data_IF_512619936414
#
_entry.id   IF_512619936414
#
_cell.length_a   1.000
_cell.length_b   1.000
_cell.length_c   1.000
_cell.angle_alpha   90.00
_cell.angle_beta   90.00
_cell.angle_gamma   90.00
#
_symmetry.space_group_name_H-M   'P 1'
#
loop_
_entity.id
_entity.type
_entity.pdbx_description
1 polymer ?
#
# COMPACT_ATOMS: atom_id res chain seq x y z
N UNK A 1 -10.77 -31.01 -33.90
CA UNK A 1 -9.67 -30.49 -32.86
C UNK A 1 -8.56 -30.89 -33.47
N UNK A 2 -7.24 -30.27 -33.82
CA UNK A 2 -6.27 -30.21 -33.98
C UNK A 2 -4.89 -30.88 -33.09
N UNK A 3 -4.39 -32.15 -33.69
CA UNK A 3 -3.05 -32.27 -32.97
C UNK A 3 -2.30 -30.74 -32.05
N UNK A 4 -2.50 -30.29 -32.33
CA UNK A 4 -1.85 -28.75 -32.08
C UNK A 4 -2.41 -28.07 -30.43
N UNK A 5 -3.46 -28.46 -30.35
CA UNK A 5 -4.75 -27.79 -29.71
C UNK A 5 -4.63 -28.92 -28.62
N UNK A 6 -4.36 -29.95 -28.86
CA UNK A 6 -4.30 -31.23 -27.35
C UNK A 6 -3.00 -30.84 -26.98
N UNK A 7 -1.96 -30.94 -27.43
CA UNK A 7 -0.67 -30.47 -27.22
C UNK A 7 -0.34 -29.23 -26.27
N UNK A 8 -1.25 -28.19 -26.40
CA UNK A 8 -1.41 -26.91 -25.65
C UNK A 8 -1.85 -27.24 -24.32
N UNK A 9 -3.15 -27.91 -24.33
CA UNK A 9 -3.40 -28.12 -22.97
C UNK A 9 -2.97 -29.69 -22.39
N UNK A 10 -2.11 -30.56 -22.89
CA UNK A 10 -0.92 -31.16 -22.08
C UNK A 10 -0.13 -30.51 -21.36
N UNK A 11 0.51 -29.59 -22.24
CA UNK A 11 1.47 -28.77 -21.38
C UNK A 11 0.98 -28.49 -20.22
N UNK A 12 -0.12 -27.59 -20.41
CA UNK A 12 -1.06 -27.15 -18.98
C UNK A 12 -0.89 -27.87 -17.96
N UNK A 13 -1.51 -29.06 -18.16
CA UNK A 13 -1.79 -30.34 -16.82
C UNK A 13 -0.54 -30.51 -16.52
N UNK A 14 0.55 -30.66 -17.16
CA UNK A 14 1.70 -31.47 -16.36
C UNK A 14 3.29 -30.33 -15.71
N UNK A 15 2.51 -29.27 -15.43
CA UNK A 15 3.15 -28.77 -14.57
C UNK A 15 3.37 -29.26 -12.98
N UNK A 16 4.70 -29.62 -13.00
CA UNK A 16 4.51 -30.11 -10.97
C UNK A 16 3.84 -29.09 -10.50
N UNK A 17 3.65 -29.66 -9.36
CA UNK A 17 2.93 -28.58 -7.90
C UNK A 17 4.16 -27.36 -7.70
N UNK A 18 5.38 -28.06 -7.99
CA UNK A 18 6.76 -26.91 -7.30
C UNK A 18 6.81 -26.08 -8.73
N UNK A 19 5.95 -26.02 -9.87
CA UNK A 19 6.34 -24.93 -10.88
C UNK A 19 5.18 -24.01 -10.66
N UNK A 20 3.59 -24.60 -10.21
CA UNK A 20 2.68 -23.53 -9.84
C UNK A 20 2.48 -23.33 -8.90
N UNK A 21 3.86 -23.71 -7.60
CA UNK A 21 3.78 -22.56 -6.70
C UNK A 21 4.63 -21.70 -6.68
N UNK A 22 5.76 -21.74 -7.68
CA UNK A 22 6.27 -20.65 -8.26
C UNK A 22 5.98 -19.75 -8.62
N UNK A 23 4.67 -20.26 -10.14
CA UNK A 23 3.98 -19.13 -10.65
C UNK A 23 3.05 -18.24 -9.58
N UNK A 24 2.93 -19.05 -8.35
CA UNK A 24 1.95 -18.20 -7.46
C UNK A 24 2.63 -17.24 -6.71
N UNK A 25 4.32 -17.25 -6.62
CA UNK A 25 5.08 -16.83 -5.24
C UNK A 25 5.23 -15.03 -6.26
N UNK A 26 4.83 -14.45 -5.02
CA UNK A 26 5.29 -12.59 -6.08
C UNK A 26 6.48 -12.46 -6.20
N UNK A 27 6.92 -12.07 -7.08
CA UNK A 27 7.67 -11.68 -7.83
C UNK A 27 8.56 -10.40 -6.74
N UNK A 28 9.92 -10.97 -5.67
CA UNK A 28 10.72 -10.68 -4.71
C UNK A 28 11.97 -9.51 -5.61
N UNK A 29 11.58 -8.43 -4.79
CA UNK A 29 12.77 -7.56 -5.90
C UNK A 29 14.07 -7.87 -4.62
N UNK A 30 14.81 -8.46 -6.01
CA UNK A 30 16.59 -8.63 -5.99
C UNK A 30 17.26 -7.69 -4.82
N UNK A 31 16.70 -6.19 -4.75
CA UNK A 31 17.87 -4.99 -4.61
C UNK A 31 17.00 -4.96 -3.06
N UNK A 32 16.22 -5.73 -2.42
CA UNK A 32 15.35 -5.57 -1.07
C UNK A 32 14.46 -4.03 -1.13
N UNK A 33 13.89 -4.38 0.17
CA UNK A 33 13.14 -3.01 0.56
C UNK A 33 13.71 -1.72 1.14
N UNK A 34 13.54 -0.96 0.16
CA UNK A 34 14.27 0.31 0.72
C UNK A 34 14.06 0.75 2.05
N UNK A 35 14.79 0.89 3.36
CA UNK A 35 14.60 0.80 4.36
C UNK A 35 13.66 1.99 5.05
N UNK A 36 13.43 3.07 4.63
CA UNK A 36 13.11 4.18 4.38
C UNK A 36 11.41 3.56 3.94
N UNK A 37 11.04 2.92 3.21
CA UNK A 37 9.74 2.37 2.94
C UNK A 37 9.22 1.01 3.37
N UNK A 38 10.73 0.39 3.91
CA UNK A 38 9.96 -0.88 5.52
C UNK A 38 9.83 -0.15 6.64
N UNK A 39 10.49 1.19 6.96
CA UNK A 39 10.44 1.73 8.47
C UNK A 39 8.78 2.38 8.24
N UNK A 40 8.98 3.07 7.62
CA UNK A 40 6.97 3.58 6.65
C UNK A 40 6.01 2.63 6.95
N UNK A 41 6.34 1.91 6.36
CA UNK A 41 5.22 0.50 6.32
C UNK A 41 4.88 -0.50 7.79
N UNK A 42 6.22 -0.49 8.86
CA UNK A 42 6.22 -0.69 9.76
C UNK A 42 5.35 0.24 10.74
N UNK A 43 5.54 1.20 10.90
CA UNK A 43 5.10 2.37 11.40
C UNK A 43 3.53 2.90 11.64
N UNK A 44 3.25 2.58 9.62
CA UNK A 44 1.32 2.75 9.26
C UNK A 44 0.84 1.53 10.16
N UNK A 45 0.93 -0.13 9.81
CA UNK A 45 0.69 -1.00 9.87
C UNK A 45 0.35 -1.51 11.76
N UNK A 46 1.60 -0.28 12.52
CA UNK A 46 1.56 -0.34 13.74
C UNK A 46 0.39 0.93 14.46
N UNK A 47 0.16 1.99 13.41
CA UNK A 47 -0.58 2.61 14.02
C UNK A 47 -1.81 2.12 13.84
N UNK A 48 -2.04 1.58 12.76
CA UNK A 48 -3.47 0.76 12.35
C UNK A 48 -3.98 -0.59 13.30
N UNK A 49 -2.61 -1.44 13.34
CA UNK A 49 -3.54 -2.10 14.63
C UNK A 49 -3.61 -1.52 16.05
N UNK A 50 -2.80 -0.93 16.58
CA UNK A 50 -2.63 -0.14 17.32
C UNK A 50 -3.59 1.17 17.93
N UNK A 51 -4.92 0.90 16.93
CA UNK A 51 -6.15 1.70 16.87
C UNK A 51 -5.75 2.70 16.54
N UNK A 52 -4.66 4.25 16.56
CA UNK A 52 -4.43 4.86 16.33
C UNK A 52 -5.18 5.84 14.90
N UNK A 53 -4.84 4.73 13.95
CA UNK A 53 -5.50 4.51 12.50
C UNK A 53 -6.81 4.36 12.59
N UNK A 54 -7.97 4.82 11.79
CA UNK A 54 -9.51 3.83 11.82
C UNK A 54 -9.00 3.97 10.51
N UNK A 55 -9.23 2.74 9.68
CA UNK A 55 -9.55 2.76 8.27
C UNK A 55 -10.93 3.18 7.42
N UNK A 56 -11.94 3.52 8.65
CA UNK A 56 -12.83 3.81 8.05
C UNK A 56 -13.37 5.44 8.22
N UNK A 57 -12.41 5.99 8.98
CA UNK A 57 -12.29 7.44 9.09
C UNK A 57 -11.22 8.15 8.64
N UNK A 58 -11.43 9.17 7.52
CA UNK A 58 -10.28 9.61 7.12
C UNK A 58 -9.57 10.70 8.35
N UNK A 59 -10.29 11.45 8.91
CA UNK A 59 -10.06 12.12 10.00
C UNK A 59 -8.68 11.54 11.04
N UNK A 60 -9.14 10.51 10.88
CA UNK A 60 -7.98 10.00 11.99
C UNK A 60 -6.64 9.65 11.35
N UNK A 61 -6.26 10.07 10.53
CA UNK A 61 -4.96 10.54 9.59
C UNK A 61 -4.55 11.71 9.51
N UNK A 62 -5.19 12.53 9.91
CA UNK A 62 -4.86 13.79 10.39
C UNK A 62 -4.80 14.33 11.62
N UNK A 63 -3.53 15.24 11.57
CA UNK A 63 -2.87 16.17 12.24
C UNK A 63 -3.57 16.91 12.56
N UNK A 64 -4.45 16.78 14.02
CA UNK A 64 -5.81 17.98 14.36
C UNK A 64 -5.43 19.03 14.62
N UNK A 65 -3.97 19.28 15.27
CA UNK A 65 -3.14 20.64 15.72
C UNK A 65 -2.99 21.66 14.42
N UNK A 66 -2.36 20.63 13.43
CA UNK A 66 -2.15 21.58 12.26
C UNK A 66 -3.13 21.96 11.87
N UNK A 67 -3.98 20.62 11.04
CA UNK A 67 -5.13 21.45 10.79
C UNK A 67 -6.27 22.52 11.09
N UNK A 68 -6.48 22.67 12.26
CA UNK A 68 -7.11 23.73 12.90
C UNK A 68 -6.60 25.07 12.49
N UNK A 69 -5.10 24.95 12.19
CA UNK A 69 -4.35 26.34 11.86
C UNK A 69 -4.58 26.25 10.62
N UNK A 70 -5.32 25.53 9.62
CA UNK A 70 -5.12 26.18 8.04
C UNK A 70 -6.00 26.53 7.69
N UNK A 71 -5.93 27.29 6.71
CA UNK A 71 -7.01 28.33 6.16
C UNK A 71 -8.35 27.23 5.39
N UNK A 72 -9.47 27.56 5.56
CA UNK A 72 -10.92 26.74 4.96
C UNK A 72 -10.61 26.12 3.84
N UNK A 73 -10.22 26.40 2.33
CA UNK A 73 -9.68 25.67 1.57
C UNK A 73 -8.60 24.84 1.49
N UNK A 74 -7.48 24.69 2.45
CA UNK A 74 -6.66 24.02 2.65
C UNK A 74 -6.80 22.95 3.50
N UNK A 75 -8.33 23.21 4.31
CA UNK A 75 -8.41 22.26 5.00
C UNK A 75 -9.69 21.50 4.30
N UNK A 76 -10.19 21.50 3.43
CA UNK A 76 -10.89 21.16 1.80
C UNK A 76 -10.04 20.05 1.20
N UNK A 77 -9.08 20.74 0.67
CA UNK A 77 -8.12 19.75 0.05
C UNK A 77 -7.33 18.79 1.18
N UNK A 78 -7.08 19.17 2.33
CA UNK A 78 -6.79 17.97 3.45
C UNK A 78 -7.30 17.11 3.19
N UNK A 79 -9.03 17.22 3.34
CA UNK A 79 -10.16 16.69 3.62
C UNK A 79 -9.83 15.40 2.10
N UNK A 80 -10.11 16.04 1.42
CA UNK A 80 -9.97 15.12 -0.17
C UNK A 80 -9.02 14.35 -0.24
N UNK A 81 -7.47 15.06 0.24
CA UNK A 81 -6.63 14.29 0.14
C UNK A 81 -6.36 12.60 1.46
N UNK A 82 -7.10 12.91 2.22
CA UNK A 82 -7.25 12.03 3.44
C UNK A 82 -8.19 11.18 2.83
N UNK A 83 -9.11 11.32 2.07
CA UNK A 83 -9.57 9.99 1.56
C UNK A 83 -8.82 9.37 0.46
N UNK A 84 -8.04 9.80 -0.38
CA UNK A 84 -7.45 9.51 -1.16
C UNK A 84 -6.08 8.21 -0.25
N UNK A 85 -5.86 9.20 0.54
CA UNK A 85 -4.63 8.29 1.14
C UNK A 85 -4.82 6.93 2.26
N UNK A 86 -6.19 7.53 2.90
CA UNK A 86 -6.83 6.14 3.35
C UNK A 86 -7.16 4.88 2.84
N UNK A 87 -7.70 5.47 0.86
CA UNK A 87 -7.74 4.26 0.41
C UNK A 87 -6.83 3.09 -0.19
N UNK A 88 -5.38 3.93 -0.07
CA UNK A 88 -4.30 2.68 0.05
C UNK A 88 -3.71 2.85 0.86
N UNK A 89 -4.25 3.05 2.17
CA UNK A 89 -3.40 2.39 3.63
C UNK A 89 -4.66 1.60 3.80
N UNK A 90 -5.75 1.62 3.37
CA UNK A 90 -6.54 -0.07 3.58
C UNK A 90 -5.84 -1.25 2.09
N UNK A 91 -5.34 -0.71 1.23
CA UNK A 91 -4.72 -1.53 0.22
C UNK A 91 -3.50 -2.39 0.79
N UNK A 92 -2.86 -1.51 1.46
CA UNK A 92 -1.54 -1.69 2.12
C UNK A 92 -2.24 -2.45 3.18
N UNK A 93 -3.00 -2.59 3.84
CA UNK A 93 -3.46 -3.66 5.29
C UNK A 93 -3.74 -4.78 4.56
N UNK A 94 -4.37 -4.65 3.51
CA UNK A 94 -4.97 -6.11 2.69
C UNK A 94 -4.10 -6.94 2.29
N UNK A 95 -2.83 -6.36 1.48
CA UNK A 95 -1.49 -6.78 1.28
C UNK A 95 -0.99 -7.59 2.12
N UNK A 96 -0.81 -6.38 3.32
CA UNK A 96 -0.26 -7.24 4.87
C UNK A 96 -0.80 -8.11 5.53
N UNK A 97 -2.17 -8.33 5.60
CA UNK A 97 -3.08 -9.47 5.69
C UNK A 97 -2.75 -10.35 5.07
N UNK A 98 -2.72 -10.75 3.96
CA UNK A 98 -2.33 -12.21 2.77
C UNK A 98 -1.18 -12.55 2.95
N UNK A 99 -0.55 -11.64 3.99
CA UNK A 99 1.27 -12.38 4.34
C UNK A 99 1.57 -11.73 2.85
N UNK A 100 2.21 -10.93 2.37
CA UNK A 100 2.71 -10.41 0.67
C UNK A 100 3.47 -8.78 1.37
N UNK A 101 3.92 -8.80 2.52
CA UNK A 101 4.86 -7.74 2.78
C UNK A 101 5.99 -7.12 1.60
N UNK A 102 6.32 -8.02 0.90
CA UNK A 102 8.06 -8.03 0.38
C UNK A 102 7.36 -8.02 -1.07
N UNK A 103 6.06 -8.14 -1.61
CA UNK A 103 5.52 -7.60 -2.74
C UNK A 103 5.93 -6.32 -3.85
N UNK A 104 6.75 -6.72 -5.00
CA UNK A 104 6.39 -5.21 -5.39
C UNK A 104 5.15 -4.52 -5.38
N UNK A 105 4.23 -4.91 -5.28
CA UNK A 105 3.08 -3.98 -5.37
C UNK A 105 2.95 -3.30 -3.85
N UNK A 106 3.43 -3.95 -3.28
CA UNK A 106 3.25 -3.74 -1.40
C UNK A 106 4.78 -2.34 -1.79
N UNK A 107 5.70 -2.23 -1.76
CA UNK A 107 6.60 -1.46 -2.46
C UNK A 107 6.20 -0.52 -2.93
N UNK A 108 5.70 -0.57 -3.82
CA UNK A 108 4.75 0.87 -4.96
C UNK A 108 4.54 1.10 -4.72
N UNK A 109 2.98 0.30 -3.25
CA UNK A 109 1.90 1.48 -2.97
C UNK A 109 2.21 1.81 -1.68
N UNK A 110 3.03 1.75 -0.76
CA UNK A 110 4.08 2.06 0.52
C UNK A 110 5.05 3.56 -0.60
N UNK A 111 5.79 3.38 -1.32
CA UNK A 111 6.18 4.41 -2.24
C UNK A 111 5.31 5.71 -2.54
N UNK A 112 4.07 5.22 -3.16
CA UNK A 112 2.97 6.46 -3.84
C UNK A 112 2.68 6.86 -2.25
N UNK A 113 1.91 6.41 -1.58
CA UNK A 113 1.95 6.71 -0.29
C UNK A 113 3.01 7.92 0.51
N UNK A 114 3.96 7.47 0.77
CA UNK A 114 5.02 8.25 1.48
C UNK A 114 5.23 9.34 0.29
N UNK A 115 5.23 9.28 -0.77
CA UNK A 115 5.57 10.33 -1.66
C UNK A 115 4.57 11.64 -2.30
N UNK A 116 3.31 10.72 -1.96
CA UNK A 116 2.19 11.89 -1.79
C UNK A 116 1.92 12.53 -0.60
N UNK A 117 2.39 12.11 0.79
CA UNK A 117 1.96 12.28 1.82
C UNK A 117 3.23 13.72 1.96
N UNK A 118 4.26 13.22 1.13
CA UNK A 118 5.40 14.45 1.49
C UNK A 118 5.25 15.72 0.24
N UNK A 119 4.65 15.45 -0.91
CA UNK A 119 4.24 16.62 -1.43
C UNK A 119 3.04 17.21 -0.61
N UNK A 120 2.30 16.47 -0.59
CA UNK A 120 1.22 17.73 0.46
C UNK A 120 1.20 18.20 1.62
N UNK A 121 2.33 17.77 2.34
CA UNK A 121 2.92 18.40 3.72
C UNK A 121 4.16 19.43 2.83
N UNK A 122 4.40 19.73 1.74
CA UNK A 122 5.17 20.49 1.62
C UNK A 122 4.57 22.15 2.12
N UNK A 123 3.19 22.62 1.89
CA UNK A 123 2.73 23.81 1.92
C UNK A 123 1.75 23.50 3.52
N UNK A 124 1.48 22.38 4.28
CA UNK A 124 0.96 22.46 5.10
C UNK A 124 1.40 21.77 6.41
N UNK A 125 2.80 21.37 6.39
CA UNK A 125 3.74 20.48 7.72
C UNK A 125 3.14 19.55 7.20
N UNK A 126 3.45 18.86 9.08
CA UNK A 126 3.11 17.75 9.50
C UNK A 126 1.39 17.29 9.14
N UNK A 127 0.84 17.45 8.56
CA UNK A 127 -0.71 17.50 8.59
C UNK A 127 -1.06 15.91 8.60
N UNK A 128 0.29 14.93 8.29
CA UNK A 128 -0.93 13.69 8.27
C UNK A 128 -0.34 12.61 9.58
N UNK A 129 -0.65 11.93 10.48
CA UNK A 129 0.03 11.10 11.20
C UNK A 129 0.71 9.72 10.67
N UNK A 130 1.19 9.82 9.75
CA UNK A 130 1.71 8.48 9.04
C UNK A 130 2.75 8.73 8.70
#
# INVERSE_FOLDING_TARGET
MSDSDQKQQDMIAELSQEEQNHLNEPLVDPQGVDEKNKTFLDDVIKKIEDGDINLMSPSSIINQSVYEGLSEKAQGETDLSAVSLLARLRDIKGLHDIGSPDSYQMQNLVEQVRLTKERLEKDTGNIFII
#
